data_IF_330676932518
#
_entry.id   IF_330676932518
#
_cell.length_a   1.000
_cell.length_b   1.000
_cell.length_c   1.000
_cell.angle_alpha   90.00
_cell.angle_beta   90.00
_cell.angle_gamma   90.00
#
_symmetry.space_group_name_H-M   'P 1'
#
loop_
_entity.id
_entity.type
_entity.pdbx_description
1 polymer ?
#
# COMPACT_ATOMS: atom_id res chain seq x y z
N UNK A 1 -17.90 -26.03 0.48
CA UNK A 1 -17.71 -27.16 0.45
C UNK A 1 -18.01 -27.79 1.48
N UNK A 2 -18.32 -29.20 1.25
CA UNK A 2 -18.85 -30.20 2.84
C UNK A 2 -18.03 -30.66 3.13
N UNK A 3 -17.33 -30.69 4.65
CA UNK A 3 -17.39 -31.84 5.40
C UNK A 3 -17.37 -32.77 5.95
N UNK A 4 -16.95 -33.67 5.55
CA UNK A 4 -17.62 -34.78 6.36
C UNK A 4 -16.76 -35.78 7.69
N UNK A 5 -17.66 -35.48 8.80
CA UNK A 5 -17.10 -36.67 9.47
C UNK A 5 -16.60 -37.45 9.41
N UNK A 6 -15.84 -38.23 10.37
CA UNK A 6 -14.88 -39.54 9.72
C UNK A 6 -15.87 -40.72 9.41
N UNK A 7 -17.24 -40.57 10.53
CA UNK A 7 -18.55 -41.54 10.64
C UNK A 7 -19.45 -41.62 9.54
N UNK A 8 -18.89 -40.51 8.51
CA UNK A 8 -19.81 -40.55 7.29
C UNK A 8 -19.31 -40.63 6.04
N UNK A 9 -19.41 -41.39 4.99
CA UNK A 9 -19.02 -42.09 3.75
C UNK A 9 -19.69 -41.10 2.74
N UNK A 10 -20.77 -40.64 3.03
CA UNK A 10 -21.42 -39.82 2.26
C UNK A 10 -22.53 -38.73 2.54
N UNK A 11 -22.53 -37.46 1.62
CA UNK A 11 -23.52 -35.73 2.20
C UNK A 11 -25.14 -36.36 2.41
N UNK A 12 -25.36 -36.08 3.59
CA UNK A 12 -26.55 -36.90 4.13
C UNK A 12 -27.91 -36.20 3.16
N UNK A 13 -29.02 -37.05 2.98
CA UNK A 13 -30.25 -36.06 2.20
C UNK A 13 -30.78 -35.13 2.64
N UNK A 14 -31.10 -34.90 3.37
CA UNK A 14 -31.23 -33.57 4.33
C UNK A 14 -30.10 -32.40 3.74
N UNK A 15 -29.23 -33.20 3.48
CA UNK A 15 -28.14 -31.67 3.09
C UNK A 15 -28.38 -31.48 1.36
N UNK A 16 -28.18 -32.47 1.00
CA UNK A 16 -28.71 -32.85 -0.64
C UNK A 16 -30.07 -31.32 -0.99
N UNK A 17 -30.82 -31.71 -0.08
CA UNK A 17 -32.90 -31.28 -0.03
C UNK A 17 -32.17 -29.74 0.09
N UNK A 18 -31.46 -29.16 0.99
CA UNK A 18 -31.44 -27.96 1.42
C UNK A 18 -30.27 -27.27 0.82
N UNK A 19 -29.70 -27.65 0.26
CA UNK A 19 -28.33 -27.13 -0.95
C UNK A 19 -28.69 -27.78 -2.35
N UNK A 20 -29.20 -26.79 -3.22
CA UNK A 20 -29.51 -27.55 -4.67
C UNK A 20 -28.17 -28.13 -5.49
N UNK A 21 -27.54 -26.99 -5.18
CA UNK A 21 -26.05 -27.50 -5.89
C UNK A 21 -24.88 -27.97 -4.99
N UNK A 22 -25.49 -28.90 -4.30
CA UNK A 22 -24.40 -29.52 -3.27
C UNK A 22 -23.30 -30.37 -4.01
N UNK A 23 -23.64 -30.67 -5.24
CA UNK A 23 -22.91 -31.59 -6.15
C UNK A 23 -21.20 -31.16 -7.15
N UNK A 24 -21.64 -29.47 -6.70
CA UNK A 24 -20.61 -28.79 -7.23
C UNK A 24 -19.45 -28.22 -6.33
N UNK A 25 -20.25 -28.31 -4.91
CA UNK A 25 -19.12 -27.84 -3.83
C UNK A 25 -18.43 -29.31 -3.53
N UNK A 26 -17.00 -28.77 -3.83
CA UNK A 26 -15.72 -29.40 -3.04
C UNK A 26 -15.97 -30.25 -1.17
N UNK A 27 -16.12 -31.78 -1.57
CA UNK A 27 -16.28 -32.13 -0.30
C UNK A 27 -15.23 -33.30 -0.10
N UNK A 28 -14.99 -33.22 1.15
CA UNK A 28 -13.53 -33.87 1.82
C UNK A 28 -14.15 -34.44 3.63
N UNK A 29 -13.38 -35.28 3.96
CA UNK A 29 -13.17 -36.02 4.69
C UNK A 29 -12.61 -35.15 5.80
N UNK A 30 -13.31 -34.85 7.47
CA UNK A 30 -12.48 -34.35 8.31
C UNK A 30 -10.66 -34.26 8.43
N UNK A 31 -9.90 -35.79 9.01
CA UNK A 31 -9.20 -35.99 8.94
C UNK A 31 -8.03 -36.60 7.81
N UNK A 32 -8.99 -37.23 6.65
CA UNK A 32 -8.22 -37.74 5.88
C UNK A 32 -8.04 -36.67 4.53
N UNK A 33 -8.85 -35.83 4.65
CA UNK A 33 -8.77 -34.53 3.53
C UNK A 33 -7.93 -33.25 3.98
N UNK A 34 -7.48 -33.15 5.52
CA UNK A 34 -7.13 -31.76 5.90
C UNK A 34 -5.69 -31.06 4.80
N UNK A 35 -4.87 -32.06 3.69
CA UNK A 35 -4.14 -31.18 3.01
C UNK A 35 -5.37 -30.45 2.17
N UNK A 36 -6.20 -31.38 1.26
CA UNK A 36 -7.41 -30.57 0.12
C UNK A 36 -7.57 -29.55 1.10
N UNK A 37 -8.59 -29.79 2.41
CA UNK A 37 -8.84 -28.57 3.10
C UNK A 37 -8.45 -27.47 3.06
N UNK A 38 -6.86 -27.25 3.63
CA UNK A 38 -5.86 -26.39 3.63
C UNK A 38 -5.72 -25.76 2.18
N UNK A 39 -5.37 -26.80 1.12
CA UNK A 39 -5.08 -26.33 -0.28
C UNK A 39 -6.35 -25.78 -0.76
N UNK A 40 -7.84 -25.78 -0.66
CA UNK A 40 -8.63 -25.22 -0.49
C UNK A 40 -8.94 -23.78 -0.21
N UNK A 41 -8.48 -23.70 0.99
CA UNK A 41 -8.82 -22.47 1.90
C UNK A 41 -7.26 -21.25 1.39
N UNK A 42 -6.15 -22.05 1.30
CA UNK A 42 -5.13 -21.21 0.77
C UNK A 42 -5.35 -20.57 -0.76
N UNK A 43 -6.33 -21.70 -1.86
CA UNK A 43 -6.00 -21.02 -2.82
C UNK A 43 -7.17 -20.06 -3.32
N UNK A 44 -8.22 -20.08 -2.07
CA UNK A 44 -9.77 -18.94 -2.25
C UNK A 44 -8.68 -17.74 -1.22
N UNK A 45 -8.09 -17.72 -0.21
CA UNK A 45 -7.23 -16.50 0.35
C UNK A 45 -6.39 -15.84 -0.95
N UNK A 46 -5.60 -16.67 -1.42
CA UNK A 46 -4.69 -16.05 -2.40
C UNK A 46 -5.51 -15.16 -3.74
N UNK A 47 -6.71 -16.31 -4.13
CA UNK A 47 -7.69 -15.47 -5.01
C UNK A 47 -8.43 -14.31 -4.27
N UNK A 48 -8.98 -13.94 -3.66
CA UNK A 48 -8.95 -13.40 -2.24
C UNK A 48 -8.37 -12.23 -2.15
N UNK A 49 -7.12 -11.94 -2.33
CA UNK A 49 -5.82 -10.75 -1.83
C UNK A 49 -6.21 -9.62 -2.69
N UNK A 50 -6.53 -8.60 -1.89
CA UNK A 50 -6.74 -7.46 -2.27
C UNK A 50 -5.86 -6.86 -3.88
N UNK A 51 -6.73 -6.46 -4.55
CA UNK A 51 -5.67 -5.85 -5.73
C UNK A 51 -4.58 -4.93 -5.09
N UNK A 52 -3.72 -4.23 -5.14
CA UNK A 52 -2.53 -3.68 -5.09
C UNK A 52 -2.70 -2.33 -5.82
N UNK A 53 -3.14 -1.07 -5.04
CA UNK A 53 -3.58 0.22 -6.02
C UNK A 53 -2.38 0.44 -5.74
N UNK A 54 -1.16 1.89 -6.45
CA UNK A 54 -0.25 2.99 -6.25
C UNK A 54 -1.14 4.06 -5.53
N UNK A 55 -0.44 4.74 -4.62
CA UNK A 55 -0.76 6.36 -4.84
C UNK A 55 0.41 7.00 -4.28
N UNK A 56 1.15 7.51 -5.60
CA UNK A 56 2.17 9.08 -4.73
C UNK A 56 1.30 10.13 -4.33
N UNK A 57 1.63 10.89 -3.15
CA UNK A 57 1.11 11.56 -2.49
C UNK A 57 2.02 13.06 -2.82
N UNK A 58 1.20 14.22 -3.52
CA UNK A 58 1.46 14.96 -4.01
C UNK A 58 0.30 16.20 -4.15
N UNK A 59 -0.18 15.77 -3.09
CA UNK A 59 -1.36 17.11 -2.87
C UNK A 59 -0.68 17.97 -1.32
N UNK A 60 0.00 18.25 -1.68
CA UNK A 60 0.85 18.98 -0.01
C UNK A 60 0.44 20.60 -0.68
N UNK A 61 0.33 21.32 0.04
CA UNK A 61 0.49 22.87 -0.07
C UNK A 61 1.93 22.73 0.48
N UNK A 62 3.13 22.58 -0.81
CA UNK A 62 4.53 22.71 -0.85
C UNK A 62 4.89 24.47 -0.56
N UNK A 63 4.03 25.35 0.72
CA UNK A 63 4.33 26.34 0.96
C UNK A 63 5.36 27.00 1.67
N UNK A 64 6.40 25.60 2.61
CA UNK A 64 7.26 26.10 3.30
C UNK A 64 8.41 26.30 2.45
N UNK A 65 8.81 25.72 1.41
CA UNK A 65 9.51 26.72 0.50
C UNK A 65 10.13 27.27 -0.47
N UNK A 66 8.46 28.16 -1.10
CA UNK A 66 8.28 28.27 -2.24
C UNK A 66 8.52 27.58 -3.51
N UNK A 67 9.25 26.27 -3.62
CA UNK A 67 9.17 25.28 -4.72
C UNK A 67 8.14 24.17 -4.76
N UNK A 68 7.44 23.88 -5.23
CA UNK A 68 6.56 22.66 -5.50
C UNK A 68 8.21 21.33 -4.92
N UNK A 69 8.15 20.55 -4.01
CA UNK A 69 9.11 19.56 -3.89
C UNK A 69 8.57 18.39 -4.48
N UNK A 70 7.24 18.45 -5.39
CA UNK A 70 7.10 16.98 -6.23
C UNK A 70 7.73 17.43 -7.66
N UNK A 71 8.02 18.67 -8.02
CA UNK A 71 8.84 18.82 -8.78
C UNK A 71 10.43 18.79 -9.00
N UNK A 72 10.78 18.22 -8.14
CA UNK A 72 12.17 18.19 -7.84
C UNK A 72 12.59 17.10 -8.80
N UNK A 73 13.74 17.46 -9.47
CA UNK A 73 13.86 16.52 -10.43
C UNK A 73 15.15 15.88 -10.13
N UNK A 74 15.41 14.94 -9.54
CA UNK A 74 15.73 14.00 -9.00
C UNK A 74 16.88 13.12 -9.97
N UNK A 75 16.14 12.16 -10.56
CA UNK A 75 16.87 11.54 -12.00
C UNK A 75 16.87 12.17 -13.11
N UNK A 76 16.72 13.40 -13.63
CA UNK A 76 16.38 14.38 -15.03
C UNK A 76 14.70 13.64 -14.93
N UNK A 77 13.68 13.57 -13.96
CA UNK A 77 12.12 13.87 -14.09
C UNK A 77 11.50 14.42 -12.34
N UNK A 78 10.54 15.02 -12.61
CA UNK A 78 10.05 14.79 -11.54
C UNK A 78 9.61 13.91 -10.80
N UNK A 79 10.02 14.33 -9.31
CA UNK A 79 9.51 13.09 -8.26
C UNK A 79 8.64 12.28 -8.07
N UNK A 80 7.53 12.86 -7.95
CA UNK A 80 6.27 12.62 -8.93
C UNK A 80 5.64 11.33 -9.35
N UNK A 81 6.75 12.00 -11.05
CA UNK A 81 6.44 10.78 -11.82
C UNK A 81 7.02 9.60 -11.80
N UNK A 82 8.41 9.88 -11.48
CA UNK A 82 9.53 8.89 -11.19
C UNK A 82 9.01 8.06 -9.81
N UNK A 83 8.02 8.02 -8.94
CA UNK A 83 7.44 7.67 -8.00
C UNK A 83 6.76 6.85 -8.47
N UNK A 84 5.60 7.26 -9.18
CA UNK A 84 4.34 6.54 -10.06
C UNK A 84 4.79 5.80 -11.25
N UNK A 85 6.36 6.34 -11.91
CA UNK A 85 6.61 4.78 -12.92
C UNK A 85 7.55 3.81 -12.02
N UNK A 86 8.07 4.41 -10.86
CA UNK A 86 8.63 2.96 -10.28
C UNK A 86 7.32 1.84 -9.54
N UNK A 87 6.26 2.33 -9.07
CA UNK A 87 5.14 2.06 -8.47
C UNK A 87 4.52 1.21 -9.46
N UNK A 88 4.50 0.84 -10.68
CA UNK A 88 4.12 0.50 -12.25
C UNK A 88 4.52 -0.90 -11.67
N UNK A 89 5.36 -1.26 -11.29
CA UNK A 89 5.45 -2.75 -11.80
C UNK A 89 5.70 -3.08 -9.91
N UNK A 90 4.46 -2.55 -9.52
CA UNK A 90 4.48 -3.50 -8.15
C UNK A 90 2.56 -3.48 -7.92
N UNK A 91 2.42 -2.49 -8.61
CA UNK A 91 0.47 -1.95 -8.52
C UNK A 91 0.12 -2.44 -9.48
N UNK A 92 -1.46 -2.28 -9.14
CA UNK A 92 -2.27 -3.11 -10.53
C UNK A 92 -2.48 -1.39 -11.37
N UNK A 93 -2.83 -0.42 -10.71
CA UNK A 93 -3.44 0.89 -10.73
C UNK A 93 -2.46 1.49 -10.08
N UNK A 94 -2.06 2.57 -10.90
CA UNK A 94 -1.00 4.06 -9.60
C UNK A 94 -1.74 5.53 -9.66
N UNK A 95 -1.83 6.32 -8.98
CA UNK A 95 -2.60 6.93 -8.82
C UNK A 95 -1.45 8.39 -7.96
N UNK A 96 -1.83 9.55 -8.86
CA UNK A 96 -0.92 10.60 -7.82
C UNK A 96 -2.31 11.84 -7.52
N UNK A 97 -2.01 11.61 -5.98
CA UNK A 97 -2.82 12.35 -5.26
C UNK A 97 -2.76 13.80 -5.50
N UNK A 98 -4.16 14.51 -5.66
CA UNK A 98 -4.37 15.65 -5.84
C UNK A 98 -5.25 16.50 -5.41
N UNK A 99 -4.58 17.86 -4.70
CA UNK A 99 -5.65 18.61 -3.68
C UNK A 99 -7.16 19.09 -4.29
N UNK A 100 -7.05 19.23 -5.34
CA UNK A 100 -8.43 19.86 -6.18
C UNK A 100 -8.26 19.65 -7.50
N UNK A 101 -8.79 20.05 -8.15
CA UNK A 101 -9.21 19.78 -9.48
C UNK A 101 -8.13 21.21 -10.43
N UNK A 102 -7.61 21.94 -10.32
CA UNK A 102 -7.09 23.07 -10.51
C UNK A 102 -5.71 22.22 -10.56
N UNK A 103 -5.38 21.45 -9.29
CA UNK A 103 -3.59 20.54 -9.71
C UNK A 103 -3.52 19.38 -10.46
N UNK A 104 -5.07 18.66 -10.92
CA UNK A 104 -5.03 18.01 -11.33
C UNK A 104 -4.68 18.29 -12.68
N UNK A 105 -5.00 19.42 -12.98
CA UNK A 105 -4.74 19.86 -14.48
C UNK A 105 -3.03 20.31 -14.46
N UNK A 106 -3.11 20.81 -13.48
CA UNK A 106 -1.19 20.73 -13.62
C UNK A 106 -0.55 19.47 -13.74
N UNK A 107 -0.86 18.00 -13.21
CA UNK A 107 -0.04 17.17 -13.50
C UNK A 107 -0.38 16.35 -15.09
N UNK A 108 0.72 15.62 -15.75
CA UNK A 108 0.43 14.97 -16.58
C UNK A 108 -0.82 14.50 -17.36
N UNK A 109 -0.95 14.73 -18.41
CA UNK A 109 -2.32 13.58 -18.83
C UNK A 109 -2.18 12.12 -19.09
N UNK A 110 -0.45 12.19 -19.09
CA UNK A 110 0.07 10.58 -19.21
C UNK A 110 -0.03 9.68 -17.56
N UNK A 111 -0.88 10.68 -16.35
CA UNK A 111 -0.60 9.45 -15.46
C UNK A 111 -1.96 9.90 -14.98
N UNK A 112 -2.48 9.11 -13.94
CA UNK A 112 -3.79 8.70 -13.17
C UNK A 112 -3.64 9.56 -11.99
N UNK A 113 -4.85 10.53 -12.32
CA UNK A 113 -4.86 11.41 -10.56
C UNK A 113 -6.05 10.89 -10.04
N UNK A 114 -5.68 11.32 -8.51
CA UNK A 114 -6.92 10.62 -7.74
C UNK A 114 -7.50 12.07 -6.68
N UNK A 115 -8.36 12.94 -7.12
CA UNK A 115 -8.34 14.46 -6.40
C UNK A 115 -9.04 13.83 -4.91
N UNK A 116 -8.58 14.64 -3.74
CA UNK A 116 -9.21 14.85 -2.33
C UNK A 116 -10.58 15.10 -2.06
N UNK A 117 -11.02 14.06 -1.84
CA UNK A 117 -13.04 14.02 -1.85
C UNK A 117 -12.51 14.59 0.44
N UNK A 118 -11.31 14.34 1.07
CA UNK A 118 -11.39 14.41 2.45
C UNK A 118 -10.53 15.57 2.31
N UNK A 119 -10.26 17.11 2.25
CA UNK A 119 -10.05 18.14 2.30
C UNK A 119 -9.18 18.99 3.46
N UNK A 120 -8.16 19.22 3.48
CA UNK A 120 -7.27 19.61 4.74
C UNK A 120 -6.54 19.03 5.50
N UNK A 121 -6.47 17.38 5.47
CA UNK A 121 -6.20 16.56 6.30
C UNK A 121 -4.61 15.65 5.80
N UNK A 122 -4.19 16.50 5.17
CA UNK A 122 -2.89 16.41 4.28
C UNK A 122 -2.85 14.63 3.66
N UNK A 123 -1.82 13.89 3.98
CA UNK A 123 -1.69 12.51 3.81
C UNK A 123 -2.56 11.66 4.13
N UNK A 124 -2.93 12.02 5.21
CA UNK A 124 -4.40 11.22 5.83
C UNK A 124 -5.77 11.37 4.92
N UNK A 125 -5.89 12.39 4.51
CA UNK A 125 -6.71 13.05 3.48
C UNK A 125 -7.04 12.06 1.85
N UNK A 126 -5.24 12.09 1.62
CA UNK A 126 -5.24 10.90 0.29
C UNK A 126 -5.66 9.78 0.32
N UNK A 127 -5.37 9.26 1.76
CA UNK A 127 -5.25 8.01 2.09
C UNK A 127 -7.20 8.42 2.10
N UNK A 128 -7.95 8.36 2.83
CA UNK A 128 -9.60 8.18 2.53
C UNK A 128 -9.81 8.49 1.20
N UNK A 129 -9.30 9.10 0.60
CA UNK A 129 -9.78 9.45 -0.84
C UNK A 129 -9.47 8.31 -1.66
N UNK A 130 -8.79 7.26 -0.94
CA UNK A 130 -8.02 6.58 -2.34
C UNK A 130 -8.81 4.91 -1.98
N UNK A 131 -9.38 5.05 -0.69
CA UNK A 131 -10.07 4.00 0.13
C UNK A 131 -11.72 4.52 -0.54
N UNK A 132 -12.31 5.78 -0.53
CA UNK A 132 -13.20 5.94 -1.09
C UNK A 132 -13.56 5.80 -2.50
N UNK A 133 -12.28 6.05 -3.25
CA UNK A 133 -12.80 5.39 -4.73
C UNK A 133 -12.69 4.38 -4.79
N UNK A 134 -11.82 3.29 -4.33
CA UNK A 134 -11.83 2.06 -4.27
C UNK A 134 -11.64 1.08 -2.33
N UNK A 135 -12.87 0.99 -2.08
CA UNK A 135 -12.64 0.45 -0.47
C UNK A 135 -12.41 -0.95 -0.84
N UNK A 136 -12.75 -2.01 -1.50
CA UNK A 136 -12.17 -3.30 -1.28
C UNK A 136 -10.58 -3.63 -2.05
N UNK A 137 -9.98 -2.11 -2.16
CA UNK A 137 -8.71 -2.50 -3.11
C UNK A 137 -7.61 -1.89 -1.88
N UNK A 138 -6.38 -2.55 -1.40
CA UNK A 138 -5.41 -2.12 -1.44
C UNK A 138 -4.12 -1.41 -1.57
N UNK A 139 -3.32 -0.05 -0.86
CA UNK A 139 -3.27 0.87 -1.15
C UNK A 139 -1.66 1.00 -0.90
N UNK A 140 -0.68 0.60 -1.45
CA UNK A 140 0.91 1.14 -1.64
C UNK A 140 1.03 2.36 -1.76
N UNK A 141 0.76 3.14 -0.30
CA UNK A 141 1.28 4.92 -0.64
C UNK A 141 2.43 5.13 -0.36
N UNK A 142 2.57 5.77 -1.29
CA UNK A 142 4.38 6.55 -1.24
C UNK A 142 4.41 8.40 -0.93
N UNK A 143 5.13 9.14 -0.35
CA UNK A 143 5.63 10.45 -0.25
C UNK A 143 6.41 10.61 -1.44
N UNK A 144 6.34 11.73 -2.11
CA UNK A 144 7.34 12.09 -2.81
C UNK A 144 8.57 12.72 -2.29
N UNK A 145 8.63 12.56 -0.66
CA UNK A 145 10.02 13.36 -0.03
C UNK A 145 10.77 12.23 0.20
N UNK A 146 10.93 10.99 -0.44
CA UNK A 146 11.72 9.85 -0.16
C UNK A 146 12.52 9.39 -1.44
N UNK A 147 13.59 10.07 -1.42
CA UNK A 147 14.02 9.72 -3.13
C UNK A 147 15.00 8.66 -3.36
N UNK A 148 15.53 8.39 -2.12
CA UNK A 148 16.17 7.09 -1.88
C UNK A 148 15.53 5.91 -2.09
N UNK A 149 14.37 6.26 -1.89
CA UNK A 149 13.48 4.61 -2.09
C UNK A 149 13.75 3.94 -4.01
N UNK A 150 13.93 2.77 -3.84
CA UNK A 150 14.58 1.91 -5.17
C UNK A 150 13.26 0.79 -5.48
N UNK A 151 13.64 -0.33 -6.05
CA UNK A 151 12.56 -1.35 -6.73
C UNK A 151 13.32 -2.20 -5.64
N UNK A 152 14.17 -2.41 -4.83
CA UNK A 152 14.18 -3.21 -4.13
C UNK A 152 13.97 -3.09 -2.48
N UNK A 153 13.69 -2.10 -2.28
CA UNK A 153 12.78 -1.71 -0.57
C UNK A 153 11.19 -2.05 -1.37
N UNK A 154 10.72 -1.77 -2.17
CA UNK A 154 8.90 -1.89 -2.89
C UNK A 154 9.16 -3.28 -3.17
N UNK A 155 10.03 -4.48 -3.31
CA UNK A 155 9.74 -5.45 -3.26
C UNK A 155 9.91 -6.44 -2.47
N UNK A 156 10.82 -5.38 -1.20
CA UNK A 156 10.81 -6.01 0.15
C UNK A 156 9.51 -5.91 0.53
N UNK A 157 8.90 -4.82 0.82
CA UNK A 157 7.82 -4.54 1.22
C UNK A 157 6.62 -5.08 0.79
N UNK A 158 6.48 -5.37 -0.52
CA UNK A 158 5.27 -6.03 -1.41
C UNK A 158 5.36 -7.44 -1.29
N UNK A 159 6.73 -8.29 -0.89
CA UNK A 159 6.77 -9.61 -1.21
C UNK A 159 6.57 -9.90 0.63
N UNK A 160 6.62 -8.65 1.30
CA UNK A 160 6.24 -8.95 3.32
C UNK A 160 4.61 -8.59 3.36
N UNK A 161 4.05 -8.51 2.36
CA UNK A 161 2.72 -7.64 2.41
C UNK A 161 1.80 -8.74 3.02
N UNK A 162 1.09 -8.36 4.39
CA UNK A 162 0.27 -9.23 5.10
C UNK A 162 -1.41 -9.21 4.92
N UNK A 163 -2.41 -9.55 4.41
CA UNK A 163 -3.58 -9.33 4.06
C UNK A 163 -4.47 -9.66 5.84
N UNK A 164 -3.61 -9.83 6.59
CA UNK A 164 -4.31 -10.19 8.10
C UNK A 164 -4.10 -8.65 8.69
N UNK A 165 -3.01 -7.98 8.50
CA UNK A 165 -2.94 -6.85 9.60
C UNK A 165 -4.17 -6.03 8.83
N UNK A 166 -3.88 -4.37 9.46
CA UNK A 166 -4.71 -3.20 8.81
C UNK A 166 -3.27 -2.95 7.51
N UNK A 167 -2.23 -3.01 7.36
CA UNK A 167 -1.10 -2.54 6.88
C UNK A 167 0.31 -3.30 7.10
N UNK A 168 0.95 -2.89 6.27
CA UNK A 168 2.26 -3.51 5.95
C UNK A 168 3.55 -2.18 6.19
N UNK A 169 4.26 -1.91 7.17
CA UNK A 169 4.56 -0.79 7.39
C UNK A 169 6.03 -0.74 7.57
N UNK A 170 7.25 -0.24 7.33
CA UNK A 170 8.55 -0.19 7.93
C UNK A 170 8.82 0.43 8.92
N UNK A 171 9.27 0.08 10.32
CA UNK A 171 9.64 0.44 11.05
C UNK A 171 10.74 2.10 11.14
N UNK A 172 10.96 2.86 11.49
CA UNK A 172 12.01 3.74 11.26
C UNK A 172 12.70 3.91 12.11
N UNK A 173 13.50 4.24 12.17
CA UNK A 173 14.85 4.20 13.28
C UNK A 173 15.42 5.97 13.88
N UNK A 174 14.89 6.57 12.60
CA UNK A 174 15.08 7.80 13.24
C UNK A 174 13.63 8.47 14.31
N UNK A 175 12.96 8.26 13.98
CA UNK A 175 11.27 8.25 14.88
C UNK A 175 11.03 7.38 15.71
N UNK A 176 11.81 6.03 15.78
CA UNK A 176 11.26 4.84 16.41
C UNK A 176 9.90 4.35 15.91
N UNK A 177 8.77 4.97 15.17
CA UNK A 177 7.30 4.28 14.88
C UNK A 177 7.32 3.79 13.81
N UNK A 178 6.64 3.68 13.63
CA UNK A 178 5.88 2.96 12.04
C UNK A 178 5.92 4.21 11.13
N UNK A 179 6.67 4.26 9.45
CA UNK A 179 6.26 5.04 8.70
C UNK A 179 5.21 5.06 7.68
N UNK A 180 4.04 5.85 7.94
CA UNK A 180 3.14 5.81 7.21
C UNK A 180 3.34 5.83 5.60
N UNK A 181 4.00 6.92 5.77
CA UNK A 181 4.12 7.19 4.50
C UNK A 181 5.13 6.18 3.10
N UNK A 182 5.46 5.20 3.37
CA UNK A 182 5.91 4.23 2.22
C UNK A 182 5.16 2.70 3.06
N UNK A 183 3.83 2.75 2.83
CA UNK A 183 3.15 2.03 3.82
C UNK A 183 1.94 1.27 2.88
N UNK A 184 1.95 0.05 2.91
CA UNK A 184 0.34 -0.80 1.99
C UNK A 184 -0.57 -0.62 2.95
N UNK A 185 -1.98 -0.02 2.69
CA UNK A 185 -2.66 0.12 3.80
C UNK A 185 -3.88 -1.47 3.33
N UNK A 186 -4.19 -2.49 3.78
CA UNK A 186 -5.36 -3.11 3.77
C UNK A 186 -6.81 -2.48 3.67
N UNK A 187 -7.47 -3.15 2.69
CA UNK A 187 -8.96 -2.43 2.70
C UNK A 187 -9.62 -2.46 4.49
N UNK A 188 -8.85 -3.22 4.99
CA UNK A 188 -9.68 -3.26 6.47
C UNK A 188 -8.81 -1.61 7.37
N UNK A 189 -8.32 -1.33 6.97
CA UNK A 189 -7.57 -0.14 7.55
C UNK A 189 -8.33 1.24 7.28
N UNK A 190 -9.53 0.92 6.56
CA UNK A 190 -10.33 2.35 6.12
C UNK A 190 -11.52 2.32 7.10
N UNK A 191 -11.96 1.75 7.39
CA UNK A 191 -12.76 2.21 8.67
C UNK A 191 -12.27 2.29 10.56
N UNK A 192 -11.16 1.84 10.33
CA UNK A 192 -10.12 2.24 11.62
C UNK A 192 -9.80 3.41 11.04
N UNK A 193 -9.09 3.83 9.93
CA UNK A 193 -8.82 5.33 9.48
C UNK A 193 -10.29 6.26 9.66
N UNK A 194 -11.50 5.91 9.47
CA UNK A 194 -12.45 6.73 9.74
C UNK A 194 -12.76 7.26 10.99
N UNK A 195 -12.68 5.63 11.78
CA UNK A 195 -12.92 6.39 13.24
C UNK A 195 -11.83 6.64 13.94
N UNK A 196 -10.79 6.56 13.55
CA UNK A 196 -9.52 7.67 14.59
C UNK A 196 -9.59 9.22 13.90
N UNK A 197 -10.48 9.40 12.69
CA UNK A 197 -10.82 10.78 12.32
C UNK A 197 -12.20 11.44 13.16
N UNK A 198 -13.17 10.49 13.54
CA UNK A 198 -13.98 10.88 13.90
C UNK A 198 -13.84 11.20 15.49
N UNK A 199 -12.66 10.61 15.83
CA UNK A 199 -11.88 11.56 16.93
C UNK A 199 -11.47 12.36 17.35
N UNK A 200 -11.22 13.07 16.34
CA UNK A 200 -10.23 14.16 16.14
C UNK A 200 -8.92 13.95 15.31
N UNK A 201 -8.48 12.64 15.28
CA UNK A 201 -6.96 12.66 14.77
C UNK A 201 -7.24 11.85 13.34
N UNK A 202 -6.04 13.06 12.45
CA UNK A 202 -5.99 12.90 11.24
C UNK A 202 -4.04 12.52 10.50
N UNK A 203 -3.73 11.83 11.70
CA UNK A 203 -2.38 11.41 11.81
C UNK A 203 -1.92 10.00 11.13
N UNK A 204 -1.72 9.82 10.02
CA UNK A 204 -2.27 7.93 9.22
C UNK A 204 -0.92 7.30 10.58
N UNK A 205 0.16 7.38 11.05
CA UNK A 205 1.46 7.19 11.73
C UNK A 205 0.70 6.50 13.13
N UNK A 206 -0.08 7.73 13.89
CA UNK A 206 -1.27 7.21 15.32
C UNK A 206 -1.80 6.07 14.98
N UNK A 207 -2.64 5.86 13.83
CA UNK A 207 -3.22 4.61 12.95
C UNK A 207 -2.64 3.63 12.89
N UNK A 208 -1.31 3.62 12.60
CA UNK A 208 -0.48 2.45 12.84
C UNK A 208 0.19 2.11 14.14
N UNK A 209 0.44 3.17 15.00
CA UNK A 209 0.87 2.65 16.09
C UNK A 209 -0.17 1.93 17.14
N UNK A 210 -0.94 2.38 16.79
CA UNK A 210 -2.51 2.09 17.76
C UNK A 210 -3.37 0.65 16.87
N UNK A 211 -3.08 -0.23 15.99
CA UNK A 211 -3.39 -0.96 15.43
C UNK A 211 -2.88 -2.11 15.42
N UNK A 212 -3.12 -3.32 14.83
CA UNK A 212 -3.03 -4.73 14.43
C UNK A 212 -1.65 -4.48 12.90
N UNK A 213 -0.44 -4.30 12.78
CA UNK A 213 0.24 -3.98 11.84
C UNK A 213 1.56 -4.86 11.63
N UNK A 214 1.32 -5.38 10.12
CA UNK A 214 3.46 -5.90 10.01
C UNK A 214 4.01 -5.03 9.79
N UNK A 215 5.23 -5.32 10.94
CA UNK A 215 6.15 -3.70 10.91
C UNK A 215 7.46 -4.21 10.73
N UNK A 216 8.34 -4.16 9.73
CA UNK A 216 9.04 -4.47 9.10
C UNK A 216 10.58 -3.84 9.43
N UNK A 217 11.79 -4.42 9.72
CA UNK A 217 12.66 -3.35 9.40
C UNK A 217 12.98 -3.08 8.35
N UNK A 218 13.68 -1.75 8.01
CA UNK A 218 14.05 -1.59 6.25
C UNK A 218 15.11 -2.33 6.21
N UNK A 219 15.80 -2.84 4.88
CA UNK A 219 17.00 -3.27 4.13
C UNK A 219 18.20 -2.08 4.43
N UNK A 220 17.77 -1.23 4.12
CA UNK A 220 18.38 -0.03 4.28
C UNK A 220 18.10 1.26 4.59
N UNK A 221 18.77 1.59 6.08
CA UNK A 221 17.82 2.69 6.52
C UNK A 221 17.81 3.89 5.73
N UNK A 222 19.01 4.77 5.01
CA UNK A 222 18.76 5.86 4.27
C UNK A 222 17.79 5.86 3.31
N UNK A 223 16.80 4.58 3.06
CA UNK A 223 15.92 4.61 1.91
C UNK A 223 14.40 5.17 2.38
N UNK A 224 14.79 5.30 4.20
CA UNK A 224 13.41 6.15 4.29
C UNK A 224 13.56 7.36 4.80
N UNK A 225 14.96 8.44 4.28
CA UNK A 225 15.66 9.58 4.55
C UNK A 225 14.58 10.83 3.48
N UNK A 226 13.84 11.28 4.35
CA UNK A 226 12.99 12.54 3.96
C UNK A 226 14.11 13.30 3.56
N UNK A 227 13.90 14.35 2.23
CA UNK A 227 14.64 15.54 1.96
C UNK A 227 13.87 16.68 2.31
N UNK A 228 14.62 17.38 3.57
CA UNK A 228 13.55 18.53 3.89
C UNK A 228 14.57 20.16 4.04
N UNK A 229 15.93 19.82 4.01
CA UNK A 229 16.77 20.88 3.61
C UNK A 229 17.91 20.59 2.58
N UNK A 230 18.23 22.09 1.94
CA UNK A 230 19.41 22.11 1.31
C UNK A 230 20.24 20.99 1.25
N UNK A 231 21.02 20.98 2.34
CA UNK A 231 21.77 20.34 3.05
C UNK A 231 21.66 18.76 2.97
N UNK A 232 20.45 18.26 2.79
CA UNK A 232 19.72 17.09 2.69
C UNK A 232 19.85 16.88 1.23
N UNK A 233 19.02 18.02 0.53
CA UNK A 233 19.16 17.89 -0.86
C UNK A 233 20.67 17.66 -1.53
N UNK A 234 21.90 18.02 -0.85
CA UNK A 234 22.99 17.90 -1.99
C UNK A 234 23.81 16.56 -1.40
N UNK A 235 23.28 16.13 0.10
CA UNK A 235 23.79 14.65 0.32
C UNK A 235 23.16 13.50 -0.57
N UNK A 236 21.63 13.85 -0.94
CA UNK A 236 21.09 12.93 -1.63
C UNK A 236 21.24 13.04 -3.08
N UNK A 237 21.76 14.37 -3.71
CA UNK A 237 21.99 13.79 -4.71
C UNK A 237 23.37 13.72 -5.20
N UNK A 238 24.35 13.16 -4.14
CA UNK A 238 25.42 12.57 -4.65
C UNK A 238 25.24 10.93 -4.03
N UNK A 239 24.55 10.84 -3.32
CA UNK A 239 24.18 9.45 -3.45
C UNK A 239 23.54 8.75 -4.62
N UNK A 240 22.78 9.66 -5.12
CA UNK A 240 22.14 9.28 -6.98
C UNK A 240 22.68 9.00 -7.49
N UNK A 241 24.05 9.65 -7.94
CA UNK A 241 25.11 10.08 -8.42
C UNK A 241 26.23 9.03 -8.37
N UNK A 242 26.18 8.65 -7.14
CA UNK A 242 27.35 7.39 -7.04
C UNK A 242 26.27 5.85 -7.49
N UNK A 243 24.63 5.80 -7.39
CA UNK A 243 24.28 4.54 -7.68
C UNK A 243 23.86 4.74 -9.09
N UNK A 244 23.64 5.58 -10.30
CA UNK A 244 23.61 5.48 -11.35
C UNK A 244 24.87 5.64 -12.05
N UNK A 245 25.57 5.75 -11.46
CA UNK A 245 27.12 5.51 -12.03
C UNK A 245 27.74 4.32 -12.01
N UNK A 246 27.26 3.36 -10.91
CA UNK A 246 27.37 2.04 -10.91
C UNK A 246 26.90 0.97 -11.68
N UNK A 247 25.56 1.90 -12.38
CA UNK A 247 24.21 1.03 -12.91
C UNK A 247 24.68 0.78 -14.69
N UNK A 248 25.32 1.90 -14.66
CA UNK A 248 26.15 2.66 -15.87
C UNK A 248 26.96 1.51 -16.50
N UNK A 249 27.81 1.22 -15.52
CA UNK A 249 29.37 0.26 -15.45
C UNK A 249 28.89 -0.88 -15.79
N UNK A 250 27.42 -1.47 -15.22
CA UNK A 250 27.38 -2.84 -14.79
C UNK A 250 26.70 -3.35 -16.49
#
# INVERSE_FOLDING_TARGET
MILLADNADEVFDFVKDAVPNWRELPTYKLNDGTAQIINFFQSRLQSAKPVLNGLVLAGGKSARMGVDKGALNWYGKEQRYYMADLLHDFCSEVFISCRDEDQKQEIDAEYVTLTDTFTGLGPYGAILSAFRQNPEAAWLVIACDMPLVDEGILQHLTNNRSVKHIGTAYHSEVTNFPEPLITIWEPKSYPALLQFLAQGYSCPRKVLINSDINLLQVPDAEALSNVNTPEEMDRVKRIIHNKTAQTDAS
#
